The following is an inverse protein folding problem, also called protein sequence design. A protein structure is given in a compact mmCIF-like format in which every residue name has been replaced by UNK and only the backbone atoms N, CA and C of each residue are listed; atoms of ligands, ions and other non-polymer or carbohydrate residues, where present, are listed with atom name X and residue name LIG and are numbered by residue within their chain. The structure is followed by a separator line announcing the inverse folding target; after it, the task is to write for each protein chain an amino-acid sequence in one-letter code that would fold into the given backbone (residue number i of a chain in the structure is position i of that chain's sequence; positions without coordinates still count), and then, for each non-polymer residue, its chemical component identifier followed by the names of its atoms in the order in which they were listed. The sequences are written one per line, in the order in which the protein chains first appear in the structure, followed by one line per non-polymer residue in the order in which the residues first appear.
data_IF_784030641048
#
_entry.id   IF_784030641048
#
_cell.length_a   1.000
_cell.length_b   1.000
_cell.length_c   1.000
_cell.angle_alpha   90.00
_cell.angle_beta   90.00
_cell.angle_gamma   90.00
#
_symmetry.space_group_name_H-M   'P 1'
#
loop_
_entity.id
_entity.type
_entity.pdbx_description
1 polymer ?
#
# COMPACT_ATOMS: atom_id res chain seq x y z
N UNK A 1 -0.12 -4.29 5.34
CA UNK A 1 -0.70 -3.65 6.13
C UNK A 1 -0.24 -2.23 6.88
N UNK A 2 -0.29 -1.32 7.28
CA UNK A 2 0.33 -0.88 8.02
C UNK A 2 -0.02 -1.08 9.29
N UNK A 3 1.06 -0.41 10.25
CA UNK A 3 1.17 -0.94 11.59
C UNK A 3 0.71 0.44 12.68
N UNK A 4 0.53 1.70 11.83
CA UNK A 4 0.07 2.91 12.85
C UNK A 4 -1.31 3.29 13.17
N UNK A 5 -1.15 4.50 14.21
CA UNK A 5 -2.47 4.88 14.90
C UNK A 5 -3.52 3.86 15.40
N UNK A 6 -2.90 2.35 16.12
CA UNK A 6 -3.40 2.00 16.86
C UNK A 6 -3.71 2.62 18.29
N UNK A 7 -4.52 1.77 19.19
CA UNK A 7 -4.65 2.61 20.51
C UNK A 7 -3.67 1.52 21.39
N UNK A 8 -3.13 0.67 20.88
CA UNK A 8 -1.80 -0.19 21.75
C UNK A 8 -1.50 -1.13 20.32
N UNK A 9 -0.03 -1.84 21.02
CA UNK A 9 0.61 -2.67 20.15
C UNK A 9 -0.05 -3.78 20.16
N UNK A 10 -1.03 -4.28 21.19
CA UNK A 10 -1.44 -5.83 20.97
C UNK A 10 -2.94 -5.68 20.10
N UNK A 11 -3.47 -4.46 19.81
CA UNK A 11 -4.64 -4.19 19.17
C UNK A 11 -4.16 -4.73 17.84
N UNK A 12 -2.79 -3.59 17.79
CA UNK A 12 -2.08 -3.75 16.22
C UNK A 12 -2.03 -5.36 15.48
N UNK A 13 -1.76 -5.99 16.41
CA UNK A 13 -1.04 -7.78 16.36
C UNK A 13 -2.44 -8.38 16.21
N UNK A 14 -3.35 -8.11 16.76
CA UNK A 14 -4.38 -8.61 16.70
C UNK A 14 -4.93 -8.53 15.10
N UNK A 15 -5.21 -6.96 15.07
CA UNK A 15 -5.50 -6.85 13.68
C UNK A 15 -4.65 -7.09 12.44
N UNK A 16 -3.74 -7.27 12.54
CA UNK A 16 -3.17 -7.43 11.54
C UNK A 16 -2.86 -9.05 11.20
N UNK A 17 -2.92 -9.70 12.38
CA UNK A 17 -3.16 -11.43 12.41
C UNK A 17 -4.52 -11.58 11.64
N UNK A 18 -5.65 -11.15 12.16
CA UNK A 18 -6.99 -11.19 11.30
C UNK A 18 -7.06 -10.89 10.05
N UNK A 19 -6.23 -9.64 9.47
CA UNK A 19 -6.52 -9.11 8.09
C UNK A 19 -6.00 -10.51 7.28
N UNK A 20 -5.13 -11.46 7.40
CA UNK A 20 -3.84 -12.18 6.90
C UNK A 20 -2.88 -11.66 5.98
N UNK A 21 -2.56 -10.07 6.41
CA UNK A 21 -1.86 -9.53 5.38
C UNK A 21 -0.39 -10.35 5.87
N UNK A 22 0.47 -10.17 4.79
CA UNK A 22 1.81 -10.97 4.27
C UNK A 22 2.98 -9.85 4.38
N UNK A 23 2.45 -8.72 4.38
CA UNK A 23 3.68 -7.74 4.56
C UNK A 23 3.17 -6.63 5.77
N UNK A 24 3.72 -5.92 6.11
CA UNK A 24 3.59 -4.97 7.18
C UNK A 24 4.62 -3.82 6.95
N UNK A 25 3.95 -2.43 6.80
CA UNK A 25 5.09 -0.97 6.34
C UNK A 25 4.75 -0.82 8.21
N UNK A 26 5.89 0.19 8.43
CA UNK A 26 6.08 1.05 9.76
C UNK A 26 6.93 2.17 9.40
N UNK A 27 6.67 2.89 9.77
CA UNK A 27 7.24 4.01 9.87
C UNK A 27 8.72 4.26 10.50
N UNK A 28 10.21 4.38 10.28
CA UNK A 28 11.16 4.27 10.27
C UNK A 28 11.86 5.34 11.73
N UNK A 29 10.68 6.69 12.12
CA UNK A 29 11.24 7.36 12.76
C UNK A 29 11.21 6.33 14.15
N UNK A 30 12.22 6.54 15.34
CA UNK A 30 11.84 6.19 16.58
C UNK A 30 10.70 6.81 17.56
N UNK A 31 9.95 8.30 17.54
CA UNK A 31 8.64 8.41 17.77
C UNK A 31 7.16 7.82 17.26
N UNK A 32 7.15 6.65 16.21
CA UNK A 32 7.05 5.79 15.47
C UNK A 32 7.04 4.44 16.02
N UNK A 33 8.13 3.98 16.53
CA UNK A 33 8.53 2.33 16.42
C UNK A 33 8.49 2.36 17.88
N UNK A 34 8.48 3.21 18.93
CA UNK A 34 8.31 3.03 20.20
C UNK A 34 6.83 3.82 21.06
N UNK A 35 6.62 2.82 21.73
CA UNK A 35 5.57 3.26 23.07
C UNK A 35 5.57 4.59 24.13
N UNK A 36 4.75 5.01 24.73
CA UNK A 36 5.22 6.09 25.99
C UNK A 36 6.02 5.14 27.41
N UNK A 37 5.73 3.79 27.02
CA UNK A 37 6.48 2.66 28.16
C UNK A 37 7.66 2.44 27.69
N UNK A 38 7.82 2.53 26.48
CA UNK A 38 9.37 2.40 25.41
C UNK A 38 8.99 0.72 24.56
N UNK A 39 8.25 0.12 24.79
CA UNK A 39 8.14 -0.92 24.13
C UNK A 39 8.10 -0.47 22.99
N UNK A 40 9.03 -1.69 22.23
CA UNK A 40 9.06 -1.56 20.89
C UNK A 40 7.86 -2.57 19.92
N UNK A 41 7.36 -1.36 18.94
CA UNK A 41 6.35 -2.06 17.59
C UNK A 41 6.56 -3.43 17.28
N UNK A 42 7.81 -3.71 17.09
CA UNK A 42 8.56 -4.70 16.39
C UNK A 42 8.12 -6.22 17.02
N UNK A 43 8.45 -5.85 18.36
CA UNK A 43 8.45 -7.07 19.39
C UNK A 43 6.73 -7.81 19.17
N UNK A 44 5.98 -6.88 19.10
CA UNK A 44 4.23 -7.32 18.42
C UNK A 44 4.05 -8.41 17.67
N UNK A 45 5.22 -8.24 16.34
CA UNK A 45 5.03 -8.46 15.37
C UNK A 45 5.59 -10.19 15.08
N UNK A 46 5.02 -10.90 14.71
CA UNK A 46 5.38 -12.29 14.01
C UNK A 46 6.28 -12.44 12.48
N UNK A 47 7.50 -11.93 12.97
CA UNK A 47 9.07 -11.76 11.67
C UNK A 47 8.77 -12.87 11.33
N UNK A 48 8.39 -14.23 11.38
CA UNK A 48 8.69 -15.60 10.94
C UNK A 48 7.60 -15.55 9.76
N UNK A 49 6.29 -14.88 9.75
CA UNK A 49 5.43 -14.86 8.95
C UNK A 49 5.20 -13.18 8.17
N UNK A 50 5.42 -12.44 8.13
CA UNK A 50 5.70 -11.30 8.28
C UNK A 50 6.85 -10.69 7.54
N UNK A 51 6.39 -10.29 6.30
CA UNK A 51 7.70 -9.36 5.76
C UNK A 51 7.40 -8.08 6.02
N UNK A 52 8.87 -7.21 6.62
CA UNK A 52 8.40 -6.05 6.78
C UNK A 52 9.19 -5.16 6.02
N UNK A 53 8.08 -3.88 5.40
CA UNK A 53 8.12 -2.86 4.29
C UNK A 53 8.67 -1.66 5.15
N UNK A 54 9.69 -0.96 5.67
CA UNK A 54 9.85 0.02 5.96
C UNK A 54 9.62 1.07 5.37
N UNK A 55 8.81 2.22 5.79
CA UNK A 55 8.34 3.38 5.05
C UNK A 55 9.29 4.68 5.11
N UNK A 56 8.89 5.99 4.10
CA UNK A 56 9.86 7.31 4.56
C UNK A 56 8.82 7.97 4.88
N UNK A 57 7.84 7.54 5.59
CA UNK A 57 6.94 8.37 5.65
C UNK A 57 7.32 9.86 6.86
N UNK A 58 6.14 10.58 6.05
CA UNK A 58 7.14 12.34 6.82
C UNK A 58 8.15 12.38 5.86
N UNK A 59 8.68 12.10 5.03
CA UNK A 59 10.00 13.19 3.59
C UNK A 59 8.67 13.75 3.29
N UNK A 60 8.95 15.35 2.86
CA UNK A 60 9.27 16.28 1.84
C UNK A 60 10.05 16.37 0.69
N UNK A 61 11.05 15.79 0.58
CA UNK A 61 11.94 15.86 -0.65
C UNK A 61 12.84 14.48 -0.70
N UNK A 62 13.12 14.46 -1.67
CA UNK A 62 13.99 13.34 -2.15
C UNK A 62 15.33 12.41 -1.35
N UNK A 63 16.14 13.68 -0.57
CA UNK A 63 17.17 13.56 0.12
C UNK A 63 16.51 13.13 1.76
N UNK A 64 15.48 13.65 2.29
CA UNK A 64 14.75 12.94 3.36
C UNK A 64 14.45 11.95 3.13
N UNK A 65 13.71 11.29 1.97
CA UNK A 65 13.29 9.60 1.81
C UNK A 65 14.37 9.12 1.87
N UNK A 66 15.47 9.26 1.32
CA UNK A 66 16.74 8.39 0.82
C UNK A 66 17.44 8.40 1.95
N UNK A 67 17.07 9.36 2.85
CA UNK A 67 17.98 9.45 4.25
C UNK A 67 17.10 8.21 5.60
N UNK A 68 15.74 8.37 5.36
CA UNK A 68 15.19 7.56 5.96
C UNK A 68 14.74 6.12 5.41
N UNK A 69 14.92 5.54 4.38
CA UNK A 69 15.17 4.54 3.53
C UNK A 69 16.25 3.95 4.31
N UNK A 70 17.61 4.37 4.29
CA UNK A 70 18.69 4.16 4.76
C UNK A 70 18.73 3.80 5.78
N UNK A 71 17.75 4.59 7.17
CA UNK A 71 17.68 4.16 8.16
C UNK A 71 17.02 2.83 7.62
N UNK A 72 15.43 2.82 7.67
CA UNK A 72 14.95 1.59 7.27
C UNK A 72 15.71 0.35 7.08
N UNK A 73 17.00 0.09 6.58
CA UNK A 73 17.62 -0.90 5.96
C UNK A 73 18.53 -1.07 7.08
N UNK A 74 18.96 -0.67 7.70
CA UNK A 74 19.52 -0.75 8.86
C UNK A 74 18.86 -1.32 10.08
N UNK A 75 17.56 -0.94 10.00
CA UNK A 75 16.55 -1.45 11.11
C UNK A 75 16.30 -3.15 10.87
N UNK A 76 16.18 -3.20 9.08
CA UNK A 76 16.02 -4.82 9.28
C UNK A 76 17.37 -5.40 9.28
N UNK A 77 18.46 -5.09 8.57
CA UNK A 77 19.26 -5.66 9.22
C UNK A 77 20.26 -6.28 10.23
N UNK A 78 19.38 -4.75 11.42
CA UNK A 78 19.67 -5.76 13.31
C UNK A 78 18.72 -6.61 13.41
N UNK A 79 17.64 -6.86 12.79
CA UNK A 79 16.42 -7.86 13.04
C UNK A 79 17.24 -8.84 12.09
N UNK A 80 18.25 -9.20 10.88
CA UNK A 80 18.60 -10.17 11.00
C UNK A 80 17.23 -10.73 9.96
N UNK A 81 16.67 -10.20 9.25
CA UNK A 81 15.53 -10.09 8.35
C UNK A 81 16.28 -10.50 6.97
N UNK A 82 15.72 -11.34 6.26
CA UNK A 82 16.17 -12.06 4.90
C UNK A 82 15.68 -10.56 3.78
N UNK A 83 14.74 -9.91 3.72
CA UNK A 83 14.40 -8.59 2.74
C UNK A 83 15.04 -7.40 3.16
N UNK A 84 16.05 -6.89 3.32
CA UNK A 84 16.65 -5.69 4.39
C UNK A 84 16.79 -4.29 3.09
N UNK A 85 16.43 -4.96 1.73
CA UNK A 85 16.58 -3.82 0.83
C UNK A 85 15.30 -3.30 -0.12
N UNK A 86 14.51 -3.84 0.74
CA UNK A 86 12.99 -3.01 0.28
C UNK A 86 12.78 -1.88 1.64
N UNK A 87 11.60 -1.03 0.77
CA UNK A 87 11.59 0.23 1.01
C UNK A 87 9.95 0.89 0.39
N UNK A 88 9.03 1.11 1.07
CA UNK A 88 7.96 1.77 0.88
C UNK A 88 8.11 3.19 0.55
N UNK A 89 8.70 3.82 -0.63
CA UNK A 89 8.70 5.29 -0.65
C UNK A 89 7.47 5.97 -0.85
N UNK A 90 7.39 6.97 -0.13
CA UNK A 90 6.37 8.35 0.19
C UNK A 90 7.28 9.50 0.19
N UNK A 91 7.45 10.33 -0.32
CA UNK A 91 7.66 11.64 -0.66
C UNK A 91 6.39 12.27 -0.75
N UNK A 92 6.03 13.22 0.14
CA UNK A 92 4.81 14.23 0.23
C UNK A 92 4.92 15.72 -0.58
N UNK A 93 4.10 16.14 -1.61
CA UNK A 93 4.55 17.51 -1.90
C UNK A 93 3.64 18.76 -1.01
N UNK A 94 2.83 17.99 -0.16
CA UNK A 94 1.54 18.84 0.47
C UNK A 94 1.09 18.53 1.98
N UNK A 95 1.20 18.77 3.10
CA UNK A 95 0.92 18.33 4.55
C UNK A 95 -0.48 18.43 4.72
N UNK A 96 -1.24 18.79 4.22
CA UNK A 96 -3.01 19.52 4.10
C UNK A 96 -3.29 17.75 3.55
N UNK A 97 -3.15 17.69 2.14
CA UNK A 97 -3.69 16.50 1.22
C UNK A 97 -2.91 15.29 1.67
N UNK A 98 -1.73 15.38 1.69
CA UNK A 98 -0.28 14.18 2.15
C UNK A 98 -0.96 13.58 0.64
N UNK A 99 -0.75 14.41 -0.42
CA UNK A 99 -0.25 13.86 -1.99
C UNK A 99 1.06 13.64 -2.14
N UNK A 100 1.57 13.05 -2.79
CA UNK A 100 2.92 13.12 -2.83
C UNK A 100 3.29 13.69 -4.18
N UNK A 101 4.21 13.93 -3.83
CA UNK A 101 5.52 14.75 -4.95
C UNK A 101 6.09 14.08 -6.20
N UNK A 102 5.63 14.50 -7.43
CA UNK A 102 5.90 13.50 -8.44
C UNK A 102 7.42 14.05 -9.32
N UNK A 103 7.68 14.68 -8.50
CA UNK A 103 9.04 15.05 -8.73
C UNK A 103 9.89 14.47 -7.83
N UNK A 104 10.30 15.10 -6.37
CA UNK A 104 10.93 14.29 -5.81
C UNK A 104 10.73 12.48 -5.48
N UNK A 105 9.60 11.58 -5.75
CA UNK A 105 9.33 10.86 -6.02
C UNK A 105 9.91 10.43 -6.93
N UNK A 106 10.35 10.57 -7.76
CA UNK A 106 10.59 9.86 -9.59
C UNK A 106 12.30 10.60 -9.12
N UNK A 107 12.80 11.26 -7.97
CA UNK A 107 14.23 11.34 -8.18
C UNK A 107 14.44 11.01 -7.19
N UNK A 108 13.75 10.63 -6.12
CA UNK A 108 14.15 9.41 -4.51
C UNK A 108 14.10 8.09 -5.30
N UNK A 109 13.53 7.42 -6.58
CA UNK A 109 13.16 6.59 -6.98
C UNK A 109 14.49 5.83 -7.54
N UNK A 110 15.03 6.94 -8.49
CA UNK A 110 16.28 6.57 -9.26
C UNK A 110 17.34 6.68 -8.14
N UNK A 111 17.23 7.41 -7.22
CA UNK A 111 18.74 7.36 -6.14
C UNK A 111 18.53 6.03 -5.48
N UNK A 112 17.46 5.75 -4.99
CA UNK A 112 17.41 4.68 -4.34
C UNK A 112 17.57 3.03 -4.84
N UNK A 113 17.07 3.20 -6.39
CA UNK A 113 17.58 1.99 -7.35
C UNK A 113 18.88 2.42 -7.46
N UNK A 114 19.51 3.11 -7.33
CA UNK A 114 20.78 3.63 -7.65
C UNK A 114 21.73 2.42 -6.90
N UNK A 115 21.38 2.73 -5.27
CA UNK A 115 21.77 2.48 -4.15
C UNK A 115 21.20 0.84 -3.69
N UNK A 116 20.52 0.19 -5.20
CA UNK A 116 20.42 -1.27 -4.82
C UNK A 116 18.92 -1.76 -3.53
N UNK A 117 18.28 -0.52 -3.72
CA UNK A 117 16.47 -0.62 -2.87
C UNK A 117 16.08 -1.24 -4.23
N UNK A 118 15.04 -2.19 -3.40
CA UNK A 118 13.55 -2.47 -4.45
C UNK A 118 12.40 -1.23 -3.65
N UNK A 119 12.17 -0.43 -4.66
CA UNK A 119 11.52 0.64 -4.26
C UNK A 119 10.05 0.59 -4.59
N UNK A 120 8.78 0.25 -3.78
CA UNK A 120 7.69 0.52 -3.57
C UNK A 120 7.50 1.87 -3.63
N UNK A 121 6.82 2.83 -4.57
CA UNK A 121 6.76 3.63 -4.68
C UNK A 121 5.17 3.86 -4.35
N UNK A 122 4.29 4.57 -3.47
CA UNK A 122 3.29 5.50 -3.14
C UNK A 122 3.37 6.63 -4.55
N UNK A 123 2.21 6.58 -5.04
CA UNK A 123 1.92 7.99 -6.10
C UNK A 123 0.63 8.00 -6.15
N UNK A 124 0.54 9.40 -6.96
CA UNK A 124 -0.86 9.68 -7.61
C UNK A 124 -1.47 8.26 -8.52
N UNK A 125 -2.69 8.49 -8.51
CA UNK A 125 -3.42 7.73 -9.83
C UNK A 125 -3.37 8.47 -11.48
N UNK A 126 -1.40 9.01 -11.22
CA UNK A 126 -1.60 9.25 -12.99
C UNK A 126 -0.74 8.74 -13.73
N UNK A 127 -1.06 7.81 -14.77
CA UNK A 127 -0.85 6.49 -15.62
C UNK A 127 0.83 6.69 -16.10
N UNK A 128 0.98 8.19 -16.36
CA UNK A 128 2.29 8.57 -17.21
C UNK A 128 2.99 8.31 -16.51
N UNK A 129 2.59 9.27 -15.15
CA UNK A 129 4.06 9.12 -13.63
C UNK A 129 3.94 7.56 -13.10
N UNK A 130 2.98 6.85 -12.98
CA UNK A 130 3.25 5.37 -12.91
C UNK A 130 4.28 4.78 -13.71
N UNK A 131 4.07 4.89 -15.25
CA UNK A 131 5.54 4.53 -16.09
C UNK A 131 6.86 4.89 -16.14
N UNK A 132 6.66 6.54 -15.62
CA UNK A 132 8.21 6.86 -15.31
C UNK A 132 8.89 6.51 -14.33
N UNK A 133 7.69 6.01 -13.05
CA UNK A 133 8.69 5.46 -11.53
C UNK A 133 8.63 4.02 -11.97
N UNK A 134 8.30 3.29 -12.60
CA UNK A 134 8.71 1.79 -13.30
C UNK A 134 9.96 1.72 -14.17
N UNK A 135 10.31 2.44 -14.96
CA UNK A 135 11.74 2.76 -15.52
C UNK A 135 12.66 3.44 -14.58
N UNK A 136 12.10 4.60 -13.96
CA UNK A 136 12.97 4.69 -12.81
C UNK A 136 13.95 3.65 -12.06
N UNK A 137 13.44 2.49 -11.58
CA UNK A 137 13.77 1.83 -11.06
C UNK A 137 12.99 0.82 -9.96
N UNK A 138 11.41 1.34 -9.84
CA UNK A 138 10.46 1.14 -9.54
C UNK A 138 10.57 -0.57 -9.49
N UNK A 139 10.03 -1.15 -7.96
CA UNK A 139 9.60 -2.94 -8.67
C UNK A 139 8.30 -2.77 -7.94
N UNK A 140 7.35 -1.91 -7.59
CA UNK A 140 6.35 -1.76 -7.79
C UNK A 140 5.41 -0.39 -7.65
N UNK A 141 4.53 0.02 -8.13
CA UNK A 141 3.74 1.28 -8.06
C UNK A 141 2.45 1.31 -7.24
N UNK A 142 2.44 2.04 -6.74
CA UNK A 142 1.04 2.21 -5.06
C UNK A 142 0.68 3.46 -5.54
N UNK A 143 -0.09 3.25 -6.70
CA UNK A 143 -1.16 4.54 -6.57
C UNK A 143 -2.54 4.73 -5.87
N UNK A 144 -2.82 5.84 -5.07
CA UNK A 144 -3.37 6.46 -4.27
C UNK A 144 -4.75 5.89 -5.02
N UNK A 145 -5.73 5.17 -3.91
CA UNK A 145 -7.17 5.01 -4.44
C UNK A 145 -7.96 6.43 -4.27
N UNK A 146 -7.56 7.57 -3.08
CA UNK A 146 -7.76 8.80 -2.38
C UNK A 146 -7.07 9.24 -1.70
N UNK A 147 -6.93 10.38 -1.10
CA UNK A 147 -5.78 10.99 -0.12
C UNK A 147 -5.81 10.33 0.91
N UNK A 148 -4.76 10.35 1.82
CA UNK A 148 -4.28 9.28 3.13
C UNK A 148 -5.34 9.45 4.05
N UNK A 149 -5.80 8.49 4.51
CA UNK A 149 -6.67 8.94 6.03
C UNK A 149 -8.18 9.03 5.27
N UNK A 150 -8.92 9.47 3.97
CA UNK A 150 -9.75 9.85 3.93
C UNK A 150 -11.05 8.52 3.73
N UNK A 151 -10.53 7.71 3.91
CA UNK A 151 -11.80 6.53 3.65
C UNK A 151 -12.98 6.48 2.58
N UNK A 152 -12.56 7.53 1.27
CA UNK A 152 -13.05 7.92 -0.19
C UNK A 152 -12.72 6.62 -0.99
N UNK A 153 -12.27 5.13 -0.86
CA UNK A 153 -12.21 5.00 -1.90
C UNK A 153 -11.46 4.83 -3.06
N UNK A 154 -11.76 4.09 -4.44
CA UNK A 154 -11.25 4.42 -5.57
C UNK A 154 -11.99 5.51 -6.59
N UNK A 155 -11.78 7.25 -6.00
CA UNK A 155 -12.38 7.75 -6.97
C UNK A 155 -11.92 7.92 -8.65
N UNK A 156 -10.99 7.19 -8.93
CA UNK A 156 -10.62 7.08 -10.46
C UNK A 156 -10.54 5.45 -10.85
N UNK A 157 -11.23 4.99 -11.09
CA UNK A 157 -11.48 3.51 -11.49
C UNK A 157 -10.62 3.42 -13.23
N UNK A 158 -10.86 4.61 -13.65
CA UNK A 158 -9.98 4.27 -14.75
C UNK A 158 -8.86 4.37 -15.20
N UNK A 159 -8.88 5.59 -14.09
CA UNK A 159 -6.82 5.38 -14.50
C UNK A 159 -6.17 4.72 -13.76
N UNK A 160 -6.87 3.84 -12.63
CA UNK A 160 -6.24 2.68 -12.20
C UNK A 160 -6.06 1.51 -13.05
N UNK A 161 -7.18 1.18 -13.34
CA UNK A 161 -7.19 0.42 -15.05
C UNK A 161 -6.04 0.11 -16.00
N UNK A 162 -6.11 2.14 -16.21
CA UNK A 162 -4.73 2.06 -17.70
C UNK A 162 -3.29 1.84 -16.97
N UNK A 163 -3.27 2.32 -15.37
CA UNK A 163 -1.84 1.83 -14.85
C UNK A 163 -1.47 0.34 -15.07
N UNK A 164 -2.13 -0.17 -14.43
CA UNK A 164 -2.82 -1.67 -14.29
C UNK A 164 -2.31 -2.06 -16.18
N UNK A 165 -3.03 -2.15 -16.96
CA UNK A 165 -2.46 -2.35 -18.04
C UNK A 165 -1.49 -2.08 -18.88
N UNK A 166 -0.86 -0.66 -18.73
CA UNK A 166 0.40 0.07 -19.26
C UNK A 166 1.62 -0.71 -18.74
N UNK A 167 1.79 -1.15 -17.10
CA UNK A 167 2.64 -1.19 -16.64
C UNK A 167 2.77 -3.13 -16.55
N UNK A 168 1.20 -4.04 -16.94
CA UNK A 168 1.32 -4.86 -17.13
C UNK A 168 1.52 -5.53 -18.68
N UNK A 169 1.39 -4.70 -19.60
CA UNK A 169 1.72 -4.86 -20.97
C UNK A 169 3.38 -5.47 -21.21
N UNK A 170 4.01 -4.60 -20.92
CA UNK A 170 5.59 -5.12 -20.62
C UNK A 170 6.36 -6.21 -19.74
N UNK A 171 5.50 -5.75 -18.62
CA UNK A 171 6.23 -7.35 -17.70
C UNK A 171 4.56 -7.49 -16.40
N UNK A 172 4.12 -8.62 -16.94
CA UNK A 172 2.54 -8.83 -16.46
C UNK A 172 2.83 -9.38 -14.94
N UNK A 173 3.82 -9.50 -14.47
CA UNK A 173 4.19 -9.81 -12.70
C UNK A 173 4.66 -9.11 -12.68
N UNK A 174 4.48 -7.65 -13.01
CA UNK A 174 4.58 -6.15 -12.04
C UNK A 174 3.59 -5.48 -10.90
N UNK A 175 3.75 -5.95 -9.92
CA UNK A 175 3.00 -5.20 -8.79
C UNK A 175 2.49 -3.81 -9.05
N UNK A 176 1.32 -3.80 -8.90
CA UNK A 176 0.39 -2.50 -8.73
C UNK A 176 -0.85 -2.81 -7.47
N UNK A 177 -0.38 -1.61 -6.57
CA UNK A 177 -0.92 -2.19 -5.15
C UNK A 177 -1.52 -0.91 -4.95
N UNK A 178 -3.14 -1.19 -4.77
CA UNK A 178 -3.64 0.37 -4.29
C UNK A 178 -3.52 0.24 -2.99
N UNK A 179 -2.74 2.04 -2.67
CA UNK A 179 -2.42 2.31 -1.20
C UNK A 179 -2.96 3.60 -1.45
N UNK A 180 -3.36 4.04 0.20
CA UNK A 180 -4.27 5.28 0.77
C UNK A 180 -5.71 4.89 -0.05
N UNK A 181 -6.33 5.82 0.98
CA UNK A 181 -7.81 6.08 0.76
C UNK A 181 -9.16 4.94 0.79
N UNK A 182 -8.48 3.47 1.03
CA UNK A 182 -9.59 2.59 1.20
C UNK A 182 -10.33 2.68 2.38
N UNK A 183 -11.54 2.56 2.27
CA UNK A 183 -12.05 3.24 3.32
C UNK A 183 -12.82 1.79 4.30
N UNK A 184 -13.53 0.75 3.66
CA UNK A 184 -14.22 -0.31 3.41
C UNK A 184 -13.62 -1.62 3.05
N UNK A 185 -14.51 -2.87 3.05
CA UNK A 185 -14.20 -3.95 2.10
C UNK A 185 -14.59 -3.96 0.82
N UNK A 186 -15.62 -3.41 0.61
CA UNK A 186 -16.07 -3.11 -0.95
C UNK A 186 -15.03 -2.16 -1.85
N UNK A 187 -13.99 -1.22 -1.27
CA UNK A 187 -12.85 -0.18 -1.69
C UNK A 187 -12.35 -1.68 -1.87
N UNK A 188 -11.86 -2.30 -0.99
CA UNK A 188 -10.56 -3.32 -1.08
C UNK A 188 -10.78 -4.41 -2.63
N UNK A 189 -12.05 -4.53 -2.68
CA UNK A 189 -12.99 -5.79 -3.76
C UNK A 189 -12.73 -5.33 -4.92
N UNK A 190 -13.12 -4.33 -4.62
CA UNK A 190 -13.31 -2.86 -6.28
C UNK A 190 -11.81 -2.98 -7.06
N UNK A 191 -10.82 -2.52 -5.57
CA UNK A 191 -9.37 -2.23 -6.59
C UNK A 191 -9.04 -3.55 -6.80
N UNK A 192 -9.22 -4.82 -6.18
CA UNK A 192 -8.75 -6.11 -7.03
C UNK A 192 -9.69 -6.54 -8.16
N UNK A 193 -10.65 -5.88 -7.72
CA UNK A 193 -11.68 -6.62 -9.55
C UNK A 193 -10.75 -5.37 -10.84
N UNK A 194 -10.41 -4.11 -10.73
CA UNK A 194 -10.22 -3.24 -11.35
C UNK A 194 -8.82 -3.78 -11.91
N UNK A 195 -7.84 -4.81 -10.78
CA UNK A 195 -6.91 -5.11 -11.65
C UNK A 195 -5.51 -5.05 -10.79
N UNK A 196 -5.70 -4.46 -9.61
CA UNK A 196 -4.81 -4.28 -8.86
C UNK A 196 -4.21 -5.65 -8.07
N UNK A 197 -2.92 -5.87 -7.34
CA UNK A 197 -2.26 -7.12 -7.19
C UNK A 197 -2.85 -6.94 -5.64
N UNK A 198 -2.65 -6.25 -5.14
CA UNK A 198 -2.49 -5.85 -3.36
C UNK A 198 -3.51 -4.47 -3.25
N UNK A 199 -3.78 -4.34 -2.06
CA UNK A 199 -3.99 -3.09 -1.23
C UNK A 199 -3.03 -3.08 -0.12
N UNK A 200 -3.03 -1.63 0.30
CA UNK A 200 -2.10 -1.50 1.41
C UNK A 200 -3.12 -0.69 1.72
N UNK A 201 -3.38 -0.81 3.63
CA UNK A 201 -4.68 0.05 4.43
C UNK A 201 -4.03 -0.19 5.56
N UNK A 202 -4.44 1.25 6.11
CA UNK A 202 -3.91 0.81 7.73
C UNK A 202 -5.47 1.98 8.20
N UNK A 203 -5.63 3.05 7.85
CA UNK A 203 -6.48 3.95 8.95
C UNK A 203 -7.86 3.23 9.36
N UNK A 204 -8.24 2.83 7.85
CA UNK A 204 -9.91 2.32 7.80
C UNK A 204 -10.07 1.22 8.40
N UNK A 205 -8.92 0.05 8.89
CA UNK A 205 -8.51 -0.60 10.01
C UNK A 205 -8.47 0.16 11.56
N UNK A 206 -7.45 1.01 11.60
CA UNK A 206 -6.64 1.24 13.21
C UNK A 206 -8.23 2.24 13.26
N UNK A 207 -8.78 3.07 12.85
CA UNK A 207 -9.68 3.73 12.88
C UNK A 207 -11.35 3.25 13.23
N UNK A 208 -11.17 1.95 13.01
CA UNK A 208 -12.69 1.42 12.90
C UNK A 208 -13.26 1.37 14.25
N UNK A 209 -14.56 1.21 14.60
CA UNK A 209 -14.97 0.77 15.74
C UNK A 209 -14.43 -0.57 16.52
N UNK A 210 -14.86 -1.44 15.76
CA UNK A 210 -13.53 -2.59 16.11
C UNK A 210 -12.77 -2.97 14.99
N UNK A 211 -11.23 -2.66 14.85
CA UNK A 211 -10.27 -2.83 14.39
C UNK A 211 -10.22 -4.46 13.65
N UNK A 212 -10.36 -5.51 14.53
CA UNK A 212 -9.83 -6.64 14.16
C UNK A 212 -11.31 -6.95 13.38
N UNK A 213 -12.35 -6.91 13.74
CA UNK A 213 -13.35 -7.23 12.94
C UNK A 213 -13.10 -6.93 10.99
N UNK A 214 -12.99 -5.36 11.04
CA UNK A 214 -12.60 -4.57 9.98
C UNK A 214 -11.57 -5.34 9.24
N UNK A 215 -10.73 -5.88 10.18
CA UNK A 215 -9.32 -5.98 9.32
C UNK A 215 -9.47 -7.54 8.52
N UNK A 216 -10.97 -8.33 9.34
CA UNK A 216 -11.48 -9.37 8.36
C UNK A 216 -12.15 -9.76 7.75
N UNK A 217 -12.94 -8.33 7.76
CA UNK A 217 -13.62 -7.46 6.68
C UNK A 217 -12.97 -7.59 5.41
N UNK A 218 -11.97 -6.56 5.35
CA UNK A 218 -11.01 -6.10 4.32
C UNK A 218 -10.22 -7.89 3.89
N UNK A 219 -10.09 -8.75 4.62
CA UNK A 219 -9.03 -10.04 4.08
C UNK A 219 -10.63 -10.50 3.26
N UNK A 220 -11.96 -10.48 3.79
CA UNK A 220 -12.90 -10.71 2.21
C UNK A 220 -13.08 -10.19 1.00
N UNK A 221 -12.62 -8.92 1.50
CA UNK A 221 -12.94 -8.39 0.81
C UNK A 221 -11.77 -8.23 -0.45
N UNK A 222 -10.63 -8.12 -0.59
CA UNK A 222 -9.51 -8.31 -1.42
C UNK A 222 -9.85 -10.30 -1.68
N UNK A 223 -10.35 -11.22 -1.06
CA UNK A 223 -10.44 -12.52 -1.41
C UNK A 223 -11.63 -12.24 -2.46
N UNK A 224 -12.57 -11.61 -2.09
CA UNK A 224 -13.74 -11.24 -3.31
C UNK A 224 -13.42 -10.75 -4.43
N UNK A 225 -12.73 -9.47 -4.20
CA UNK A 225 -11.73 -9.14 -5.88
C UNK A 225 -11.43 -10.16 -5.99
N UNK A 226 -10.42 -10.69 -5.75
CA UNK A 226 -9.80 -11.70 -6.37
C UNK A 226 -10.38 -12.77 -7.55
N UNK A 227 -11.37 -12.99 -6.54
CA UNK A 227 -12.42 -14.41 -7.28
C UNK A 227 -12.84 -13.94 -8.23
N UNK A 228 -13.34 -12.35 -7.70
CA UNK A 228 -14.41 -11.98 -8.92
C UNK A 228 -13.66 -11.74 -10.29
N UNK A 229 -12.39 -11.10 -10.03
CA UNK A 229 -11.57 -10.96 -11.35
C UNK A 229 -11.49 -12.02 -12.06
N UNK A 230 -11.01 -13.12 -11.17
CA UNK A 230 -10.83 -14.53 -11.90
C UNK A 230 -12.14 -15.24 -12.82
N UNK A 231 -12.88 -15.21 -12.18
CA UNK A 231 -14.39 -15.65 -12.59
C UNK A 231 -14.36 -14.93 -13.79
N UNK A 232 -14.27 -13.76 -13.98
CA UNK A 232 -14.34 -12.75 -14.79
C UNK A 232 -16.01 -11.95 -14.81
N UNK A 233 -15.76 -10.62 -15.32
CA UNK A 233 -17.17 -10.03 -14.92
C UNK A 233 -17.83 -9.87 -16.26
N UNK A 234 -19.31 -9.90 -15.76
CA UNK A 234 -20.43 -9.74 -16.76
C UNK A 234 -20.23 -8.19 -17.65
N UNK A 235 -20.09 -8.65 -19.29
CA UNK A 235 -20.03 -7.10 -19.90
C UNK A 235 -21.45 -6.25 -19.06
N UNK A 236 -20.85 -4.60 -18.96
CA UNK A 236 -22.18 -4.15 -19.45
C UNK A 236 -22.58 -3.62 -20.13
N UNK A 237 -23.95 -3.70 -20.64
CA UNK A 237 -25.29 -3.30 -21.01
C UNK A 237 -25.54 -1.87 -20.97
N UNK A 238 -25.96 -1.13 -21.77
CA UNK A 238 -27.24 0.08 -21.80
C UNK A 238 -28.35 -0.26 -21.60
N UNK A 239 -28.86 -1.64 -22.11
CA UNK A 239 -30.25 -1.69 -22.21
C UNK A 239 -30.31 -3.24 -21.28
N UNK A 240 -31.50 -3.35 -20.48
CA UNK A 240 -31.44 -4.36 -19.56
C UNK A 240 -31.53 -5.93 -20.52
N UNK A 241 -31.77 -6.92 -19.78
CA UNK A 241 -31.78 -7.72 -20.61
C UNK A 241 -32.52 -8.63 -20.21
N UNK A 242 -33.60 -9.75 -20.10
CA UNK A 242 -34.19 -10.71 -19.67
C UNK A 242 -33.24 -11.88 -18.88
N UNK A 243 -33.47 -12.16 -17.62
CA UNK A 243 -32.76 -13.39 -16.76
C UNK A 243 -33.71 -14.51 -16.92
N UNK A 244 -34.76 -14.15 -16.80
CA UNK A 244 -35.86 -15.43 -17.61
C UNK A 244 -35.51 -15.83 -18.63
N UNK A 245 -36.02 -17.39 -18.84
CA UNK A 245 -36.37 -17.42 -20.35
C UNK A 245 -37.68 -17.47 -20.76
N UNK A 246 -38.02 -16.64 -21.82
CA UNK A 246 -39.65 -16.39 -22.28
C UNK A 246 -40.47 -18.23 -22.30
#
# INVERSE_FOLDING_TARGET
MGSGRFESFELMAAAIAASGAEVVTFAVRRERLYDSSGRNLLDFLDLQKLKLLPNTSGAYDAATAVRLARMGREILRSLEVAADNWVKLEVLGDSRTLLPDPIETLRATELLAAEGFEVLCYTSDDPILARRLKAAGAVSVMPAGSPIGSGLGVLNPHNLQTIVADLKATDPSFPVIVDAGIGTASDAALALELGADAVLLNSAVARAGDPVGMARAMRLGVEAGIAARAAGRMGKSKFASASSPE
#
